data_IF_087632768973
#
_entry.id   IF_087632768973
#
_cell.length_a   1.000
_cell.length_b   1.000
_cell.length_c   1.000
_cell.angle_alpha   90.00
_cell.angle_beta   90.00
_cell.angle_gamma   90.00
#
_symmetry.space_group_name_H-M   'P 1'
#
loop_
_entity.id
_entity.type
_entity.pdbx_description
1 polymer ?
#
# COMPACT_ATOMS: atom_id res chain seq x y z
N UNK A 1 6.64 41.58 16.98
CA UNK A 1 5.75 40.18 17.46
C UNK A 1 4.12 40.79 17.52
N UNK A 2 2.91 39.86 16.66
CA UNK A 2 2.12 40.43 16.68
C UNK A 2 0.86 40.18 17.81
N UNK A 3 1.03 40.77 18.74
CA UNK A 3 0.19 41.06 19.64
C UNK A 3 -1.46 41.13 19.01
N UNK A 4 -2.58 40.68 19.66
CA UNK A 4 -3.57 41.67 19.19
C UNK A 4 -4.65 41.75 19.73
N UNK A 5 -4.79 42.76 20.50
CA UNK A 5 -5.20 43.11 21.61
C UNK A 5 -6.92 43.48 21.31
N UNK A 6 -8.15 42.25 21.19
CA UNK A 6 -9.23 42.38 21.20
C UNK A 6 -10.10 42.79 22.53
N UNK A 7 -10.14 44.23 22.33
CA UNK A 7 -10.81 45.21 23.42
C UNK A 7 -12.28 45.80 22.48
N UNK A 8 -13.13 44.71 22.85
CA UNK A 8 -14.67 44.81 22.66
C UNK A 8 -15.01 45.61 23.67
N UNK A 9 -15.15 47.61 23.24
CA UNK A 9 -16.04 47.96 25.01
C UNK A 9 -17.41 48.65 24.09
N UNK A 10 -17.91 48.36 25.02
CA UNK A 10 -19.85 48.85 24.38
C UNK A 10 -20.03 49.99 24.70
N UNK A 11 -20.98 50.74 24.20
CA UNK A 11 -21.81 51.87 24.27
C UNK A 11 -21.42 52.72 24.35
N UNK A 12 -21.96 54.44 23.58
CA UNK A 12 -23.56 54.50 23.45
C UNK A 12 -23.88 54.72 22.17
N UNK A 13 -25.29 53.63 21.66
CA UNK A 13 -25.72 53.92 20.41
C UNK A 13 -26.34 55.90 19.83
N UNK A 14 -25.55 56.58 19.04
CA UNK A 14 -25.63 57.20 18.06
C UNK A 14 -26.07 56.41 16.95
N UNK A 15 -27.44 56.90 16.29
CA UNK A 15 -27.30 56.51 15.20
C UNK A 15 -26.22 56.59 13.85
N UNK A 16 -24.78 56.03 14.25
CA UNK A 16 -23.94 55.75 13.30
C UNK A 16 -24.27 55.14 11.53
N UNK A 17 -24.89 55.57 10.55
CA UNK A 17 -24.79 54.75 9.23
C UNK A 17 -24.13 53.76 9.26
N UNK A 18 -24.29 52.61 9.60
CA UNK A 18 -23.26 51.15 9.26
C UNK A 18 -22.18 51.70 7.69
N UNK A 19 -22.99 51.80 6.66
CA UNK A 19 -21.93 52.04 5.56
C UNK A 19 -20.68 52.91 5.39
N UNK A 20 -20.68 53.89 6.97
CA UNK A 20 -19.61 55.26 7.21
C UNK A 20 -18.65 54.28 7.97
N UNK A 21 -19.31 53.38 8.88
CA UNK A 21 -17.94 51.87 9.47
C UNK A 21 -18.02 51.15 8.53
N UNK A 22 -18.49 50.70 7.72
CA UNK A 22 -18.05 49.53 6.55
C UNK A 22 -17.10 50.36 5.80
N UNK A 23 -17.67 51.58 4.83
CA UNK A 23 -16.28 52.52 4.60
C UNK A 23 -14.73 52.90 4.94
N UNK A 24 -15.03 52.71 6.36
CA UNK A 24 -13.50 52.97 7.41
C UNK A 24 -12.94 51.63 7.10
N UNK A 25 -13.41 50.65 7.87
CA UNK A 25 -13.37 49.30 7.56
C UNK A 25 -12.35 48.50 6.46
N UNK A 26 -13.38 49.27 5.61
CA UNK A 26 -13.03 48.55 3.67
C UNK A 26 -11.41 50.19 3.35
N UNK A 27 -11.51 50.93 4.01
CA UNK A 27 -9.99 52.13 3.74
C UNK A 27 -8.96 51.24 4.18
N UNK A 28 -9.20 50.76 5.25
CA UNK A 28 -7.92 50.58 6.40
C UNK A 28 -7.85 49.16 6.51
N UNK A 29 -8.61 48.35 5.05
CA UNK A 29 -7.95 47.24 4.70
C UNK A 29 -6.54 47.20 3.90
N UNK A 30 -5.67 45.85 4.44
CA UNK A 30 -4.34 45.97 3.53
C UNK A 30 -4.56 45.41 2.35
N UNK A 31 -5.81 45.11 2.03
CA UNK A 31 -6.15 44.92 0.34
C UNK A 31 -6.11 46.57 -0.04
N UNK A 32 -4.87 46.83 -0.91
CA UNK A 32 -4.81 48.59 -1.93
C UNK A 32 -6.28 48.36 -2.92
N UNK A 33 -6.68 47.27 -3.25
CA UNK A 33 -7.42 47.08 -4.28
C UNK A 33 -9.32 48.04 -3.95
N UNK A 34 -9.52 47.58 -2.37
CA UNK A 34 -10.50 47.72 -1.75
C UNK A 34 -10.64 48.92 -1.55
N UNK A 35 -9.45 49.30 -0.83
CA UNK A 35 -9.41 51.33 -0.45
C UNK A 35 -9.50 51.99 -1.84
N UNK A 36 -8.89 51.48 -2.33
CA UNK A 36 -8.88 52.44 -3.82
C UNK A 36 -10.92 52.09 -4.75
N UNK A 37 -10.99 51.20 -3.98
CA UNK A 37 -12.79 50.94 -4.71
C UNK A 37 -13.83 52.21 -3.79
N UNK A 38 -13.43 52.34 -2.61
CA UNK A 38 -14.05 53.04 -1.60
C UNK A 38 -14.06 54.27 -2.10
N UNK A 39 -11.99 54.72 -2.29
CA UNK A 39 -12.17 55.88 -2.92
C UNK A 39 -12.67 56.62 -4.61
N UNK A 40 -13.20 56.17 -5.07
CA UNK A 40 -13.55 56.38 -6.26
C UNK A 40 -15.08 56.80 -6.64
N UNK A 41 -15.22 58.17 -6.51
CA UNK A 41 -16.73 58.36 -6.89
C UNK A 41 -17.82 58.16 -7.93
N UNK A 42 -16.81 57.86 -9.10
CA UNK A 42 -17.61 57.70 -10.45
C UNK A 42 -18.30 55.96 -10.73
N UNK A 43 -19.39 55.67 -10.50
CA UNK A 43 -20.51 54.70 -10.27
C UNK A 43 -19.61 54.08 -11.28
N UNK A 44 -19.35 54.03 -12.86
CA UNK A 44 -19.10 52.67 -13.69
C UNK A 44 -17.15 52.39 -13.50
N UNK A 45 -16.75 53.52 -12.90
CA UNK A 45 -15.47 52.84 -12.51
C UNK A 45 -15.34 52.39 -11.44
N UNK A 46 -16.29 52.31 -10.25
CA UNK A 46 -16.46 51.48 -9.15
C UNK A 46 -17.45 50.14 -9.44
N UNK A 47 -17.88 50.28 -10.50
CA UNK A 47 -18.44 48.80 -10.56
C UNK A 47 -17.60 48.10 -11.30
N UNK A 48 -16.65 48.63 -12.30
CA UNK A 48 -15.84 47.75 -13.26
C UNK A 48 -14.54 47.49 -12.39
N UNK A 49 -14.25 48.15 -11.42
CA UNK A 49 -12.99 47.64 -10.29
C UNK A 49 -13.40 46.75 -9.33
N UNK A 50 -14.85 46.57 -8.54
CA UNK A 50 -15.05 45.59 -7.92
C UNK A 50 -15.21 44.13 -9.03
N UNK A 51 -15.92 44.37 -10.41
CA UNK A 51 -16.04 42.94 -11.14
C UNK A 51 -14.67 42.74 -11.24
N UNK A 52 -13.69 43.42 -11.16
CA UNK A 52 -12.23 42.72 -11.89
C UNK A 52 -12.09 41.83 -10.33
N UNK A 53 -12.33 42.64 -9.21
CA UNK A 53 -11.56 42.33 -7.71
C UNK A 53 -12.61 40.86 -7.77
N UNK A 54 -14.13 40.63 -8.29
CA UNK A 54 -14.62 39.59 -7.67
C UNK A 54 -14.20 38.58 -9.20
N UNK A 55 -13.69 38.99 -9.81
CA UNK A 55 -13.15 38.10 -10.87
C UNK A 55 -11.79 37.13 -10.68
N UNK A 56 -11.12 38.32 -9.71
CA UNK A 56 -9.38 37.86 -9.32
C UNK A 56 -9.83 37.07 -8.34
N UNK A 57 -10.97 37.07 -7.27
CA UNK A 57 -11.29 36.31 -5.67
C UNK A 57 -11.46 35.09 -6.55
N UNK A 58 -12.19 34.85 -7.86
CA UNK A 58 -13.20 33.52 -8.14
C UNK A 58 -12.58 32.78 -8.86
N UNK A 59 -10.70 33.48 -9.74
CA UNK A 59 -9.86 32.41 -9.98
C UNK A 59 -8.73 32.09 -9.00
N UNK A 60 -8.48 32.97 -7.72
CA UNK A 60 -8.27 32.49 -6.53
C UNK A 60 -8.74 31.12 -5.33
N UNK A 61 -9.80 31.12 -5.78
CA UNK A 61 -10.76 30.09 -4.83
C UNK A 61 -10.70 28.98 -5.76
N UNK A 62 -10.62 29.34 -7.02
CA UNK A 62 -11.16 27.85 -7.89
C UNK A 62 -9.13 27.76 -7.91
N UNK A 63 -8.05 28.22 -8.23
CA UNK A 63 -6.94 27.69 -8.11
C UNK A 63 -6.83 27.03 -7.00
N UNK A 64 -7.31 27.50 -5.10
CA UNK A 64 -6.74 26.77 -4.36
C UNK A 64 -7.64 25.36 -4.42
N UNK A 65 -9.26 25.98 -4.29
CA UNK A 65 -9.54 24.54 -4.32
C UNK A 65 -9.07 23.15 -4.96
N UNK A 66 -8.82 23.67 -6.47
CA UNK A 66 -8.07 22.43 -7.29
C UNK A 66 -7.20 22.27 -6.35
N UNK A 67 -5.72 23.17 -6.05
CA UNK A 67 -4.94 22.50 -5.06
C UNK A 67 -5.05 21.97 -3.42
N UNK A 68 -6.23 22.25 -3.18
CA UNK A 68 -6.61 21.45 -1.93
C UNK A 68 -7.19 19.90 -2.27
N UNK A 69 -8.23 19.84 -3.63
CA UNK A 69 -8.40 18.58 -4.27
C UNK A 69 -7.55 17.87 -4.14
N UNK A 70 -6.43 18.44 -4.68
CA UNK A 70 -5.30 17.03 -5.28
C UNK A 70 -4.55 17.12 -3.77
N UNK A 71 -4.78 17.67 -3.20
CA UNK A 71 -3.77 17.47 -1.43
C UNK A 71 -4.48 16.67 -0.86
N UNK A 72 -5.94 16.24 -0.89
CA UNK A 72 -6.77 15.63 -0.27
C UNK A 72 -6.86 14.28 -0.83
N UNK A 73 -6.45 14.26 -2.27
CA UNK A 73 -6.58 12.89 -2.56
C UNK A 73 -5.15 12.02 -2.38
N UNK A 74 -4.22 12.36 -1.43
CA UNK A 74 -2.77 11.55 -0.90
C UNK A 74 -2.20 11.05 -1.62
N UNK A 75 -1.97 11.77 -3.31
CA UNK A 75 -1.05 11.00 -3.91
C UNK A 75 0.26 10.86 -3.84
N UNK A 76 0.71 9.75 -3.78
CA UNK A 76 1.86 8.85 -3.47
C UNK A 76 2.72 8.41 -4.78
N UNK A 77 3.93 9.65 -4.96
CA UNK A 77 4.76 9.25 -5.80
C UNK A 77 5.97 8.54 -5.12
N UNK A 78 6.14 7.25 -6.28
CA UNK A 78 6.95 6.47 -6.23
C UNK A 78 8.40 6.55 -6.80
N UNK A 79 9.78 7.46 -5.69
CA UNK A 79 10.50 7.55 -6.65
C UNK A 79 11.38 5.81 -6.40
N UNK A 80 11.92 5.59 -7.78
CA UNK A 80 12.34 4.20 -7.78
C UNK A 80 14.62 4.21 -7.88
N UNK A 81 14.99 4.49 -6.84
CA UNK A 81 15.97 4.68 -7.33
C UNK A 81 16.99 3.01 -7.24
N UNK A 82 18.13 2.77 -7.96
CA UNK A 82 18.98 1.72 -8.48
C UNK A 82 20.02 1.91 -7.68
N UNK A 83 20.36 1.46 -6.65
CA UNK A 83 21.64 1.49 -5.94
C UNK A 83 22.36 0.81 -5.61
N UNK A 84 23.68 0.65 -5.87
CA UNK A 84 24.65 -0.94 -5.79
C UNK A 84 25.55 -0.65 -4.80
N UNK A 85 25.26 -1.17 -3.48
CA UNK A 85 25.43 -1.12 -2.46
C UNK A 85 26.88 -1.72 -2.07
N UNK A 86 27.88 -2.07 -1.28
CA UNK A 86 29.18 -2.50 -1.15
C UNK A 86 28.74 -3.83 -0.27
N UNK A 87 27.99 -4.02 0.61
CA UNK A 87 27.47 -4.97 1.02
C UNK A 87 25.78 -5.44 0.92
N UNK A 88 25.65 -6.58 0.74
CA UNK A 88 24.23 -6.78 0.15
C UNK A 88 24.23 -7.83 1.02
N UNK A 89 22.90 -7.68 1.66
CA UNK A 89 22.15 -8.70 2.90
C UNK A 89 21.47 -10.34 1.84
N UNK A 90 22.48 -11.44 2.27
CA UNK A 90 21.61 -12.56 1.50
C UNK A 90 20.58 -13.03 1.78
N UNK A 91 19.69 -12.77 1.14
CA UNK A 91 18.22 -12.93 0.90
C UNK A 91 18.22 -14.53 1.68
N UNK A 92 16.95 -14.92 1.89
CA UNK A 92 16.23 -16.27 2.23
C UNK A 92 16.24 -17.10 1.29
N UNK A 93 17.12 -18.17 1.09
CA UNK A 93 16.59 -19.21 0.00
C UNK A 93 16.24 -20.23 0.31
N UNK A 94 15.11 -20.61 -0.20
CA UNK A 94 14.36 -21.51 0.16
C UNK A 94 14.21 -22.54 -0.92
N UNK A 95 14.45 -24.05 -0.71
CA UNK A 95 14.55 -25.13 -1.42
C UNK A 95 13.41 -25.76 -1.20
N UNK A 96 12.80 -26.30 -2.68
CA UNK A 96 11.39 -27.21 -2.05
C UNK A 96 12.22 -28.47 -2.56
N UNK A 97 11.75 -29.74 -2.39
CA UNK A 97 11.63 -31.05 -3.59
C UNK A 97 10.38 -31.00 -4.01
N UNK A 98 9.98 -31.01 -5.60
CA UNK A 98 8.82 -31.53 -6.00
C UNK A 98 8.23 -32.85 -5.56
N UNK A 99 8.81 -33.81 -4.87
CA UNK A 99 8.32 -34.63 -4.34
C UNK A 99 8.26 -34.78 -2.88
N UNK A 100 6.41 -34.77 -2.74
CA UNK A 100 5.11 -33.90 -1.41
C UNK A 100 5.43 -35.57 -0.41
N UNK A 101 6.23 -36.20 -0.53
CA UNK A 101 6.07 -37.50 -0.15
C UNK A 101 7.58 -38.32 -0.12
N UNK A 102 8.27 -38.78 1.54
CA UNK A 102 9.06 -39.90 1.22
C UNK A 102 8.10 -41.10 1.28
N UNK A 103 8.99 -41.38 0.01
CA UNK A 103 8.19 -42.81 -0.08
C UNK A 103 8.40 -44.09 0.75
N UNK A 104 9.60 -43.43 1.74
CA UNK A 104 9.91 -45.10 2.91
C UNK A 104 9.17 -44.97 4.04
N UNK A 105 8.68 -43.95 4.45
CA UNK A 105 8.22 -43.27 5.60
C UNK A 105 6.43 -43.33 4.93
N UNK A 106 6.15 -42.71 4.01
CA UNK A 106 4.63 -43.04 3.59
C UNK A 106 4.27 -44.55 3.31
N UNK A 107 5.13 -45.53 2.86
CA UNK A 107 4.84 -46.65 3.09
C UNK A 107 4.83 -47.51 4.28
N UNK A 108 5.71 -46.94 5.31
CA UNK A 108 5.64 -47.62 6.78
C UNK A 108 4.70 -47.15 7.82
N UNK A 109 3.66 -45.84 7.26
CA UNK A 109 2.65 -45.18 8.32
C UNK A 109 1.74 -45.75 7.34
N UNK A 110 1.25 -46.06 5.61
CA UNK A 110 0.26 -46.42 5.17
C UNK A 110 0.65 -47.77 4.34
N UNK A 111 0.84 -48.76 5.27
CA UNK A 111 1.75 -49.79 4.13
C UNK A 111 0.22 -50.61 2.76
N UNK A 112 -1.52 -49.90 3.61
CA UNK A 112 -2.42 -50.84 2.75
C UNK A 112 -2.34 -49.74 1.26
N UNK A 113 -1.86 -48.86 1.30
CA UNK A 113 -1.67 -47.83 0.52
C UNK A 113 -0.74 -47.82 -0.46
N UNK A 114 0.06 -49.25 -0.43
CA UNK A 114 1.48 -48.86 -1.31
C UNK A 114 1.42 -50.68 -2.07
N UNK A 115 1.90 -50.75 -2.68
CA UNK A 115 2.34 -51.65 -4.08
C UNK A 115 3.70 -52.47 -4.05
N UNK A 116 3.84 -53.80 -3.92
CA UNK A 116 5.55 -53.69 -4.22
C UNK A 116 5.91 -53.59 -5.86
N UNK A 117 7.67 -52.99 -5.64
CA UNK A 117 7.48 -52.07 -6.94
C UNK A 117 7.95 -54.04 -7.92
N UNK A 118 7.71 -53.87 -9.37
CA UNK A 118 7.67 -54.97 -10.39
C UNK A 118 9.01 -55.25 -10.89
N UNK A 119 10.03 -56.35 -11.45
CA UNK A 119 11.01 -55.86 -11.56
C UNK A 119 11.54 -54.82 -12.87
N UNK A 120 10.83 -54.95 -13.87
CA UNK A 120 10.70 -53.71 -14.70
C UNK A 120 11.07 -52.59 -14.51
N UNK A 121 10.65 -52.12 -12.95
CA UNK A 121 10.53 -50.57 -12.29
C UNK A 121 12.11 -50.78 -11.63
N UNK A 122 12.62 -51.81 -11.02
CA UNK A 122 13.63 -51.80 -10.67
C UNK A 122 14.70 -52.09 -11.58
N UNK A 123 14.54 -52.40 -12.91
CA UNK A 123 15.75 -52.50 -14.36
C UNK A 123 15.98 -51.12 -14.60
N UNK A 124 14.78 -50.26 -14.25
CA UNK A 124 14.99 -48.78 -15.29
C UNK A 124 14.88 -47.95 -13.86
N UNK A 125 14.67 -48.33 -12.49
CA UNK A 125 14.98 -47.28 -11.15
C UNK A 125 15.72 -48.27 -10.22
N UNK A 126 16.69 -48.44 -10.93
CA UNK A 126 17.34 -49.82 -10.03
C UNK A 126 17.88 -48.57 -8.63
N UNK A 127 18.60 -47.60 -8.82
CA UNK A 127 18.45 -46.72 -7.49
C UNK A 127 17.87 -46.77 -6.46
N UNK A 128 16.60 -47.27 -6.55
CA UNK A 128 14.86 -47.00 -5.52
C UNK A 128 14.98 -48.20 -5.18
N UNK A 129 15.67 -49.21 -5.56
CA UNK A 129 15.20 -50.83 -4.97
C UNK A 129 16.97 -50.86 -4.68
N UNK A 130 17.17 -51.55 -3.25
CA UNK A 130 17.65 -51.94 -2.48
C UNK A 130 18.06 -53.61 -2.78
N UNK A 131 19.55 -53.80 -2.58
CA UNK A 131 20.10 -55.23 -3.62
C UNK A 131 19.62 -56.21 -2.27
N UNK A 132 18.37 -56.63 -2.84
CA UNK A 132 17.62 -57.97 -2.62
C UNK A 132 16.22 -57.24 -1.83
N UNK A 133 15.64 -56.35 -2.10
CA UNK A 133 14.51 -55.83 -1.26
C UNK A 133 13.55 -55.31 -2.23
N UNK A 134 12.41 -55.26 -2.49
CA UNK A 134 11.21 -54.92 -3.57
C UNK A 134 10.76 -53.78 -2.92
N UNK A 135 11.19 -52.41 -3.31
CA UNK A 135 10.83 -51.04 -2.65
C UNK A 135 9.05 -51.01 -3.00
N UNK A 136 8.61 -50.63 -1.16
CA UNK A 136 7.04 -50.24 -1.54
C UNK A 136 7.28 -49.05 -2.53
N UNK A 137 5.99 -48.98 -2.83
CA UNK A 137 5.81 -47.49 -4.38
C UNK A 137 4.12 -47.53 -3.58
N UNK A 138 4.08 -45.96 -3.15
CA UNK A 138 2.32 -45.33 -3.19
C UNK A 138 1.80 -45.36 -4.52
N UNK A 139 0.36 -46.03 -4.48
CA UNK A 139 -0.41 -46.00 -6.12
C UNK A 139 -0.64 -44.69 -6.16
N UNK A 140 -0.71 -44.63 -7.38
CA UNK A 140 -0.50 -43.27 -8.39
C UNK A 140 -1.79 -41.76 -7.80
N UNK A 141 -2.76 -42.41 -7.18
CA UNK A 141 -3.78 -41.75 -6.34
C UNK A 141 -3.43 -40.95 -4.71
N UNK A 142 -2.32 -41.31 -4.85
CA UNK A 142 -1.47 -41.11 -3.23
C UNK A 142 -0.41 -40.28 -3.69
N UNK A 143 0.26 -40.20 -4.99
CA UNK A 143 1.48 -39.07 -5.09
C UNK A 143 1.35 -37.62 -4.90
N UNK A 144 -0.37 -37.25 -5.26
CA UNK A 144 -0.73 -35.99 -5.22
C UNK A 144 -1.25 -35.55 -3.94
N UNK A 145 -1.44 -36.37 -2.58
CA UNK A 145 -2.07 -36.05 -1.61
C UNK A 145 -1.81 -34.76 -0.88
N UNK A 146 -2.68 -34.22 -1.13
CA UNK A 146 -2.80 -32.80 -0.32
C UNK A 146 -4.31 -31.96 0.45
N UNK A 147 -5.34 -33.14 -0.04
CA UNK A 147 -6.54 -33.04 0.50
C UNK A 147 -6.96 -33.91 1.22
N UNK A 148 -6.00 -35.40 1.47
CA UNK A 148 -6.83 -36.46 2.28
C UNK A 148 -6.32 -36.57 3.52
N UNK A 149 -5.13 -35.85 4.10
CA UNK A 149 -4.11 -36.26 4.97
C UNK A 149 -3.98 -34.99 6.30
N UNK A 150 -4.37 -35.12 7.32
CA UNK A 150 -3.75 -33.98 8.62
C UNK A 150 -2.83 -33.23 8.18
N UNK A 151 -2.38 -32.12 8.51
CA UNK A 151 -0.91 -31.65 8.37
C UNK A 151 -0.41 -32.02 9.54
N UNK A 152 -0.73 -32.97 10.17
CA UNK A 152 0.58 -33.29 11.10
C UNK A 152 0.61 -34.75 10.22
N UNK A 153 0.44 -35.71 9.30
CA UNK A 153 0.66 -36.69 8.87
C UNK A 153 1.58 -36.32 7.81
N UNK A 154 1.16 -34.97 6.95
CA UNK A 154 2.25 -34.45 5.80
C UNK A 154 3.77 -33.83 6.83
N UNK A 155 3.40 -33.49 7.69
CA UNK A 155 4.71 -33.19 8.21
C UNK A 155 5.46 -34.17 8.68
N UNK A 156 4.90 -35.53 8.89
CA UNK A 156 5.66 -36.76 9.46
C UNK A 156 6.06 -37.46 7.96
N UNK A 157 5.38 -37.67 7.28
CA UNK A 157 5.88 -38.43 5.76
C UNK A 157 6.96 -37.14 4.95
N UNK A 158 6.76 -35.88 5.21
CA UNK A 158 7.19 -35.07 4.17
C UNK A 158 9.03 -35.23 4.42
N UNK A 159 9.49 -34.70 3.33
CA UNK A 159 10.87 -35.06 3.44
C UNK A 159 11.55 -33.77 4.38
N UNK A 160 12.45 -34.21 5.41
CA UNK A 160 13.41 -33.00 6.34
C UNK A 160 14.06 -32.58 5.57
N UNK A 161 14.59 -30.89 5.58
CA UNK A 161 15.63 -30.49 4.99
C UNK A 161 16.75 -31.11 5.17
N UNK A 162 17.39 -31.73 6.25
CA UNK A 162 18.79 -32.44 6.25
C UNK A 162 18.67 -33.56 5.73
N UNK A 163 17.44 -34.13 4.86
CA UNK A 163 17.43 -35.35 4.09
C UNK A 163 18.36 -34.66 2.53
N UNK A 164 17.29 -33.93 2.35
CA UNK A 164 17.51 -33.12 1.24
C UNK A 164 19.05 -32.51 1.06
N UNK A 165 20.11 -32.17 1.96
CA UNK A 165 21.24 -31.65 2.40
C UNK A 165 22.39 -32.83 1.73
N UNK A 166 21.58 -34.00 2.01
CA UNK A 166 22.11 -35.60 1.92
C UNK A 166 22.44 -36.10 0.29
N UNK A 167 21.33 -35.48 -0.23
CA UNK A 167 21.13 -36.53 -1.48
C UNK A 167 22.37 -35.84 -2.58
N UNK A 168 23.19 -35.46 -2.20
CA UNK A 168 24.55 -35.12 -3.71
C UNK A 168 25.65 -35.81 -3.44
#
# INVERSE_FOLDING_TARGET
>A
MIEIDLKTEDGPQTKRSSRNYASMVLAESSLTAVSHIVSTENKYRKAFKIFVLLFCLSGFFYQSSTLLYHIFQYPSIVDIRIENPEVIDMPGITFCNNNGINRKKFCATFPDRCYEANEDFCFEHGSYCERNQTTMIPHEEYFALTDSLTLKDLLDIGENAEDLLQQR
#
